data_IF_366629430030
#
_entry.id   IF_366629430030
#
_cell.length_a   1.000
_cell.length_b   1.000
_cell.length_c   1.000
_cell.angle_alpha   90.00
_cell.angle_beta   90.00
_cell.angle_gamma   90.00
#
_symmetry.space_group_name_H-M   'P 1'
#
loop_
_entity.id
_entity.type
_entity.pdbx_description
1 polymer ?
#
# COMPACT_ATOMS: atom_id res chain seq x y z
N UNK A 1 7.05 -6.18 11.06
CA UNK A 1 5.74 -6.50 10.99
C UNK A 1 4.67 -5.38 10.73
N UNK A 2 3.99 -4.73 10.06
CA UNK A 2 2.86 -4.01 9.57
C UNK A 2 1.47 -4.44 10.09
N UNK A 3 1.11 -5.40 10.72
CA UNK A 3 0.28 -6.09 11.35
C UNK A 3 -0.27 -4.91 12.30
N UNK A 4 -1.69 -4.68 12.10
CA UNK A 4 -2.56 -3.62 13.37
C UNK A 4 -2.52 -4.06 14.48
N UNK A 5 -2.40 -3.68 15.51
CA UNK A 5 -2.49 -4.31 17.46
C UNK A 5 -4.22 -3.00 17.11
N UNK A 6 -4.63 -4.12 17.87
CA UNK A 6 -6.09 -3.31 18.50
C UNK A 6 -6.37 -3.97 19.75
N UNK A 7 -6.71 -3.09 20.95
CA UNK A 7 -7.08 -3.32 22.08
C UNK A 7 -5.85 -3.82 22.64
N UNK A 8 -4.68 -3.72 22.62
CA UNK A 8 -3.43 -4.52 23.34
C UNK A 8 -3.26 -5.92 22.84
N UNK A 9 -3.93 -6.12 22.06
CA UNK A 9 -3.91 -7.86 20.97
C UNK A 9 -2.69 -7.32 20.21
N UNK A 10 -1.97 -8.73 20.25
CA UNK A 10 -0.59 -8.72 19.54
C UNK A 10 -1.39 -8.85 17.88
N UNK A 11 -0.75 -7.88 16.70
CA UNK A 11 -0.97 -8.00 15.30
C UNK A 11 -1.22 -9.23 14.96
N UNK A 12 -0.08 -10.12 14.71
CA UNK A 12 -0.02 -11.50 14.41
C UNK A 12 1.00 -12.52 15.30
N UNK A 13 0.54 -13.62 15.00
CA UNK A 13 1.39 -14.38 15.44
C UNK A 13 1.19 -16.02 14.82
N UNK A 14 2.51 -16.48 14.87
CA UNK A 14 3.04 -17.82 13.65
C UNK A 14 1.86 -18.75 14.37
N UNK A 15 0.98 -19.53 12.95
CA UNK A 15 -0.14 -20.34 13.34
C UNK A 15 -1.48 -19.63 13.73
N UNK A 16 -1.84 -18.45 14.17
CA UNK A 16 -2.53 -18.02 14.53
C UNK A 16 -3.36 -17.12 13.74
N UNK A 17 -2.04 -16.28 13.17
CA UNK A 17 -2.59 -15.96 12.08
C UNK A 17 -2.78 -13.78 12.77
N UNK A 18 -3.67 -13.08 12.18
CA UNK A 18 -3.69 -12.14 12.36
C UNK A 18 -5.11 -11.57 13.21
N UNK A 19 -5.18 -11.08 14.44
CA UNK A 19 -6.63 -11.24 15.14
C UNK A 19 -7.33 -9.92 14.61
N UNK A 20 -6.78 -9.13 13.65
CA UNK A 20 -7.26 -7.76 13.60
C UNK A 20 -7.87 -7.79 11.81
N UNK A 21 -8.66 -7.83 11.07
CA UNK A 21 -9.12 -7.76 9.75
C UNK A 21 -9.19 -6.47 9.39
N UNK A 22 -8.27 -6.49 8.02
CA UNK A 22 -8.62 -5.55 7.06
C UNK A 22 -9.80 -6.12 6.08
N UNK A 23 -10.69 -5.26 5.57
CA UNK A 23 -11.74 -5.83 4.67
C UNK A 23 -11.57 -4.59 3.72
N UNK A 24 -11.38 -4.51 2.39
CA UNK A 24 -11.65 -3.64 1.32
C UNK A 24 -13.03 -3.64 0.90
N UNK A 25 -13.72 -2.96 0.73
CA UNK A 25 -15.30 -2.99 -0.03
C UNK A 25 -15.70 -4.33 0.47
N UNK A 26 -15.61 -4.94 1.79
CA UNK A 26 -16.12 -5.91 1.99
C UNK A 26 -15.51 -7.43 2.08
N UNK A 27 -13.81 -7.29 1.57
CA UNK A 27 -13.47 -8.71 1.15
C UNK A 27 -12.03 -7.99 2.23
N UNK A 28 -11.91 -9.71 2.32
CA UNK A 28 -10.64 -9.44 3.45
C UNK A 28 -9.43 -9.56 2.49
N UNK A 29 -8.65 -8.72 2.72
CA UNK A 29 -7.21 -8.97 2.91
C UNK A 29 -5.90 -9.80 3.10
N UNK A 30 -6.97 -10.43 4.13
CA UNK A 30 -5.64 -11.13 4.62
C UNK A 30 -5.31 -12.93 3.22
N UNK A 31 -3.95 -12.68 3.81
CA UNK A 31 -3.26 -13.89 2.51
C UNK A 31 -4.12 -15.33 3.22
N UNK A 32 -4.74 -16.02 2.31
CA UNK A 32 -4.91 -17.32 3.14
C UNK A 32 -4.08 -18.45 3.70
N UNK A 33 -2.99 -18.03 3.31
CA UNK A 33 -1.60 -19.27 3.77
C UNK A 33 -1.00 -18.78 4.84
N UNK A 34 -1.12 -17.61 4.93
CA UNK A 34 -0.31 -17.08 6.28
C UNK A 34 -0.95 -16.46 7.01
N UNK A 35 -1.95 -15.90 7.16
CA UNK A 35 -3.04 -15.24 7.88
C UNK A 35 -2.34 -14.03 8.24
N UNK A 36 -1.67 -13.56 7.33
CA UNK A 36 -0.91 -11.83 7.40
C UNK A 36 -1.95 -11.13 6.71
N UNK A 37 -1.76 -9.91 6.62
CA UNK A 37 -2.96 -8.93 6.27
C UNK A 37 -1.94 -8.31 4.82
N UNK A 38 -2.13 -8.07 3.76
CA UNK A 38 -1.55 -7.70 2.33
C UNK A 38 -1.84 -6.30 2.10
N UNK A 39 -0.97 -5.53 2.43
CA UNK A 39 -1.29 -4.42 2.39
C UNK A 39 -1.51 -3.53 1.40
N UNK A 40 -0.57 -4.43 0.23
CA UNK A 40 -0.29 -4.13 -0.76
C UNK A 40 -1.59 -4.49 -1.68
N UNK A 41 -2.43 -4.47 -1.28
CA UNK A 41 -4.05 -4.48 -1.95
C UNK A 41 -5.19 -3.68 -1.78
N UNK A 42 -4.56 -2.99 -0.82
CA UNK A 42 -5.32 -1.46 0.09
C UNK A 42 -5.28 -0.34 -1.20
N UNK A 43 -6.33 -0.35 -1.77
CA UNK A 43 -5.94 0.86 -2.69
C UNK A 43 -5.59 2.38 -2.55
N UNK A 44 -4.83 2.92 -1.50
CA UNK A 44 -4.91 4.34 -0.66
C UNK A 44 -5.15 5.42 -2.04
N UNK A 45 -5.20 5.73 -3.08
CA UNK A 45 -5.25 6.48 -3.98
C UNK A 45 -7.12 6.30 -4.63
N UNK A 46 -7.67 5.37 -3.63
CA UNK A 46 -9.20 5.62 -3.78
C UNK A 46 -10.02 5.64 -2.37
N UNK A 47 -9.21 5.79 -1.37
CA UNK A 47 -10.23 5.86 0.07
C UNK A 47 -11.13 6.53 0.26
N UNK A 48 -12.75 6.66 0.28
CA UNK A 48 -13.57 7.51 0.85
C UNK A 48 -13.57 7.48 2.13
N UNK A 49 -13.60 6.43 2.65
CA UNK A 49 -14.20 6.24 4.15
C UNK A 49 -13.15 4.19 4.67
N UNK A 50 -12.67 5.23 6.34
CA UNK A 50 -12.28 4.05 6.87
C UNK A 50 -13.28 4.05 8.20
N UNK A 51 -13.61 2.63 8.13
CA UNK A 51 -14.62 2.50 9.30
C UNK A 51 -13.39 1.40 10.55
N UNK A 52 -13.66 1.70 11.58
CA UNK A 52 -12.96 0.87 12.34
C UNK A 52 -13.83 0.67 13.94
N UNK A 53 -14.27 -0.79 13.89
CA UNK A 53 -15.23 -1.54 14.44
C UNK A 53 -14.23 -2.01 15.80
N UNK A 54 -14.30 -1.90 16.80
CA UNK A 54 -13.19 -2.45 18.25
C UNK A 54 -14.04 -3.45 19.13
N UNK A 55 -13.56 -4.86 18.63
CA UNK A 55 -13.88 -5.44 19.63
C UNK A 55 -14.04 -6.53 19.07
N UNK A 56 -14.98 -7.77 19.54
CA UNK A 56 -15.40 -9.37 19.19
C UNK A 56 -16.10 -8.96 17.62
N UNK A 57 -15.47 -9.20 16.54
CA UNK A 57 -16.53 -9.09 15.56
C UNK A 57 -16.89 -10.73 14.77
N UNK A 58 -16.00 -11.51 15.53
CA UNK A 58 -15.91 -12.30 14.76
C UNK A 58 -17.14 -13.69 14.35
N UNK A 59 -18.26 -13.04 14.84
CA UNK A 59 -19.46 -13.47 14.17
C UNK A 59 -20.00 -13.67 12.96
N UNK A 60 -19.48 -12.61 13.25
CA UNK A 60 -19.61 -11.01 11.10
C UNK A 60 -18.43 -11.69 10.58
N UNK A 61 -17.78 -11.76 10.74
CA UNK A 61 -16.35 -11.79 10.10
C UNK A 61 -15.17 -12.87 9.95
N UNK A 62 -15.60 -14.05 11.18
CA UNK A 62 -14.79 -14.61 10.96
C UNK A 62 -13.65 -14.44 12.07
N UNK A 63 -12.95 -16.07 12.66
CA UNK A 63 -12.10 -16.18 13.91
C UNK A 63 -10.69 -14.76 13.68
N UNK A 64 -10.32 -14.32 12.61
CA UNK A 64 -9.58 -13.48 11.83
C UNK A 64 -9.98 -11.52 13.13
N UNK A 65 -10.93 -11.67 13.35
CA UNK A 65 -12.03 -10.39 13.66
C UNK A 65 -12.00 -9.91 15.28
N UNK A 66 -11.42 -11.17 16.10
CA UNK A 66 -11.44 -10.90 17.36
C UNK A 66 -11.18 -9.68 18.12
N UNK A 67 -10.26 -8.86 17.75
CA UNK A 67 -9.63 -7.55 18.09
C UNK A 67 -10.42 -6.50 17.40
N UNK A 68 -10.85 -7.16 16.30
CA UNK A 68 -11.52 -5.80 15.37
C UNK A 68 -11.84 -6.06 14.02
N UNK A 69 -11.74 -5.29 13.53
CA UNK A 69 -11.64 -4.46 11.72
C UNK A 69 -11.34 -3.11 11.38
N UNK A 70 -10.85 -2.89 10.72
CA UNK A 70 -10.50 -2.18 10.13
C UNK A 70 -11.27 -1.78 8.34
N UNK A 71 -12.28 -1.56 7.83
CA UNK A 71 -13.31 -1.37 6.64
C UNK A 71 -13.00 -0.79 5.99
N UNK A 72 -12.30 -0.69 4.96
CA UNK A 72 -11.84 0.77 3.57
C UNK A 72 -12.86 0.43 2.89
N UNK A 73 -13.66 1.99 2.79
CA UNK A 73 -14.36 1.68 1.39
C UNK A 73 -13.87 2.46 0.08
N UNK A 74 -13.64 2.14 -1.05
CA UNK A 74 -13.60 2.75 -1.60
C UNK A 74 -14.61 3.74 -2.59
N UNK A 75 -13.61 4.71 -2.88
CA UNK A 75 -14.62 5.67 -3.47
C UNK A 75 -15.45 5.35 -4.73
N UNK A 76 -17.04 6.00 -4.39
CA UNK A 76 -18.35 5.00 -5.51
C UNK A 76 -18.41 6.47 -6.64
N UNK A 77 -18.34 6.28 -7.50
CA UNK A 77 -18.54 6.99 -8.92
C UNK A 77 -19.52 7.75 -8.80
N UNK A 78 -19.71 9.09 -8.54
CA UNK A 78 -20.97 10.34 -8.41
C UNK A 78 -21.25 10.31 -9.93
N UNK A 79 -22.45 11.33 -9.56
CA UNK A 79 -22.79 12.19 -11.05
C UNK A 79 -21.73 13.11 -12.05
N UNK A 80 -20.63 13.32 -10.76
CA UNK A 80 -19.97 14.20 -12.07
C UNK A 80 -18.64 13.34 -11.96
N UNK A 81 -18.07 13.60 -13.06
CA UNK A 81 -16.81 12.32 -13.16
C UNK A 81 -15.27 13.26 -12.32
N UNK A 82 -15.10 12.75 -11.77
CA UNK A 82 -13.80 12.74 -10.72
C UNK A 82 -12.60 11.82 -11.29
N UNK A 83 -11.60 12.72 -11.64
CA UNK A 83 -10.30 12.08 -11.64
C UNK A 83 -9.45 12.86 -11.17
N UNK A 84 -8.24 12.03 -10.26
CA UNK A 84 -7.61 12.26 -9.40
C UNK A 84 -5.99 11.95 -9.82
N UNK A 85 -4.79 12.61 -10.02
CA UNK A 85 -4.00 12.45 -10.24
C UNK A 85 -2.62 12.91 -8.65
N UNK A 86 -1.70 11.88 -8.33
CA UNK A 86 -0.89 12.44 -7.41
C UNK A 86 0.25 11.45 -7.94
N UNK A 87 1.28 12.67 -7.92
CA UNK A 87 2.75 12.19 -7.88
C UNK A 87 3.47 12.69 -6.65
N UNK A 88 4.46 11.56 -6.22
CA UNK A 88 5.77 12.02 -4.90
C UNK A 88 6.56 11.69 -5.64
N UNK A 89 7.67 12.04 -5.03
CA UNK A 89 8.77 11.75 -4.36
C UNK A 89 9.71 12.36 -3.59
N UNK A 90 10.63 11.18 -2.93
CA UNK A 90 11.20 11.27 -1.74
C UNK A 90 12.92 10.82 -1.48
N UNK A 91 13.32 11.65 -0.70
CA UNK A 91 15.11 11.23 -0.18
C UNK A 91 15.22 10.57 0.90
N UNK A 92 15.38 9.58 0.73
CA UNK A 92 16.38 8.95 2.28
C UNK A 92 17.31 9.80 2.47
N UNK A 93 17.28 10.69 4.14
CA UNK A 93 18.06 11.31 4.68
C UNK A 93 19.43 10.46 4.72
N UNK A 94 20.83 11.25 5.29
CA UNK A 94 21.75 10.14 5.63
C UNK A 94 21.61 9.40 6.77
N UNK A 95 22.18 8.58 7.04
CA UNK A 95 22.04 7.95 8.48
C UNK A 95 23.42 8.83 9.23
N UNK A 96 23.05 9.26 10.77
CA UNK A 96 23.58 9.49 11.69
C UNK A 96 24.50 8.97 11.96
N UNK A 97 25.23 7.73 11.77
CA UNK A 97 25.88 6.85 11.84
C UNK A 97 26.30 6.74 10.45
N UNK A 98 27.79 6.95 9.93
CA UNK A 98 28.45 6.33 8.76
C UNK A 98 28.48 5.24 8.33
N UNK A 99 28.34 4.38 9.28
CA UNK A 99 28.20 2.87 9.45
C UNK A 99 27.07 2.59 8.82
N UNK A 100 25.91 3.12 9.40
CA UNK A 100 24.89 2.71 8.39
C UNK A 100 24.75 3.45 6.93
N UNK A 101 24.97 4.39 6.52
CA UNK A 101 25.21 4.39 5.16
C UNK A 101 25.06 3.80 4.14
N UNK A 102 24.23 3.58 3.38
CA UNK A 102 24.15 2.73 2.80
C UNK A 102 24.47 2.88 0.67
N UNK A 103 23.96 4.49 0.82
CA UNK A 103 24.28 5.04 -0.35
C UNK A 103 25.52 4.75 -0.93
N UNK A 104 26.54 5.22 -0.28
CA UNK A 104 27.87 4.36 -0.69
C UNK A 104 28.07 3.44 -0.94
N UNK A 105 27.63 2.18 -0.63
CA UNK A 105 27.67 1.05 -0.51
C UNK A 105 28.15 0.60 -2.27
N UNK A 106 28.68 -0.57 -2.66
CA UNK A 106 28.73 -0.92 -3.93
C UNK A 106 27.56 -1.47 -4.27
N UNK A 107 26.76 -2.07 -3.29
CA UNK A 107 25.71 -2.87 -3.49
C UNK A 107 24.51 -2.12 -4.59
N UNK A 108 24.64 -0.64 -4.30
CA UNK A 108 23.65 0.24 -5.07
C UNK A 108 24.31 0.50 -6.78
N UNK A 109 25.17 0.03 -7.04
CA UNK A 109 25.71 -0.16 -8.05
C UNK A 109 25.58 -1.46 -8.97
N UNK A 110 25.49 -2.77 -8.38
CA UNK A 110 24.94 -3.89 -8.96
C UNK A 110 23.23 -3.71 -9.69
N UNK A 111 23.52 -3.53 -10.86
CA UNK A 111 22.30 -3.23 -11.32
C UNK A 111 21.44 -4.38 -11.12
N UNK A 112 22.05 -5.56 -11.00
CA UNK A 112 20.64 -7.12 -10.57
C UNK A 112 19.70 -6.72 -9.14
N UNK A 113 20.14 -6.09 -8.52
CA UNK A 113 19.69 -5.49 -7.45
C UNK A 113 18.86 -4.68 -6.84
N UNK A 114 19.34 -3.23 -7.63
CA UNK A 114 19.05 -2.42 -7.75
C UNK A 114 17.41 -2.07 -8.90
N UNK A 115 16.51 -1.76 -8.30
CA UNK A 115 15.05 -1.05 -8.75
C UNK A 115 15.58 0.07 -9.55
N UNK A 116 15.19 0.16 -10.37
CA UNK A 116 15.73 1.92 -11.42
C UNK A 116 14.21 3.00 -11.45
N UNK A 117 13.96 3.87 -10.48
CA UNK A 117 13.21 4.61 -10.25
C UNK A 117 12.88 5.23 -11.48
N UNK A 118 12.07 5.76 -11.99
CA UNK A 118 11.98 6.18 -13.66
C UNK A 118 12.57 7.42 -13.70
N UNK A 119 12.35 8.54 -12.11
CA UNK A 119 12.66 9.92 -12.06
C UNK A 119 14.16 9.98 -12.14
N UNK A 120 14.64 9.23 -11.35
CA UNK A 120 16.58 9.11 -11.05
C UNK A 120 17.44 9.02 -12.08
N UNK A 121 17.06 8.57 -13.78
CA UNK A 121 17.94 8.83 -14.51
C UNK A 121 17.93 9.89 -15.60
N UNK A 122 16.52 10.49 -15.37
CA UNK A 122 16.43 11.83 -16.13
C UNK A 122 16.52 12.94 -15.52
N UNK A 123 16.20 13.00 -14.14
CA UNK A 123 15.67 14.06 -13.59
C UNK A 123 17.06 14.40 -12.36
N UNK A 124 17.13 13.29 -11.67
CA UNK A 124 18.00 13.52 -10.38
C UNK A 124 18.98 12.71 -10.36
N UNK A 125 19.55 12.43 -11.86
CA UNK A 125 21.47 11.81 -11.81
C UNK A 125 22.28 11.85 -10.94
N UNK A 126 22.06 13.36 -10.26
CA UNK A 126 23.25 13.68 -9.10
C UNK A 126 23.04 13.43 -7.64
N UNK A 127 21.64 13.14 -7.48
CA UNK A 127 21.36 12.85 -5.97
C UNK A 127 22.46 10.77 -5.67
N UNK A 128 22.99 11.35 -4.87
CA UNK A 128 23.08 9.79 -4.38
C UNK A 128 22.70 9.06 -3.30
N UNK A 129 21.31 9.50 -2.62
CA UNK A 129 20.47 9.00 -1.81
C UNK A 129 19.84 8.00 -2.29
N UNK A 130 19.16 6.96 -1.80
CA UNK A 130 18.02 6.32 -2.22
C UNK A 130 16.73 6.96 -2.54
N UNK A 131 16.31 7.14 -3.34
CA UNK A 131 14.85 7.63 -3.94
C UNK A 131 13.36 6.74 -3.44
N UNK A 132 12.86 7.36 -3.26
CA UNK A 132 11.21 6.52 -3.46
C UNK A 132 10.71 7.55 -4.44
N UNK A 133 9.36 7.20 -5.20
CA UNK A 133 8.53 7.97 -5.89
C UNK A 133 7.11 7.39 -6.34
N UNK A 134 6.47 7.66 -6.52
CA UNK A 134 5.01 7.15 -6.77
C UNK A 134 4.08 8.03 -7.42
N UNK A 135 3.26 7.04 -8.36
CA UNK A 135 2.48 7.84 -9.20
C UNK A 135 1.24 7.24 -9.01
N UNK A 136 0.14 7.86 -8.83
CA UNK A 136 -1.22 7.35 -8.78
C UNK A 136 -2.23 8.32 -9.45
N UNK A 137 -2.97 7.33 -10.71
CA UNK A 137 -3.94 7.56 -11.12
C UNK A 137 -5.21 7.18 -10.78
N UNK A 138 -6.68 7.92 -10.83
CA UNK A 138 -7.57 7.18 -10.27
C UNK A 138 -9.07 8.25 -11.25
N UNK A 139 -9.92 7.60 -11.57
CA UNK A 139 -10.91 8.15 -12.74
C UNK A 139 -12.58 7.35 -12.30
N UNK A 140 -13.14 8.12 -11.69
CA UNK A 140 -14.70 7.44 -11.76
C UNK A 140 -15.45 8.41 -12.26
N UNK A 141 -16.95 7.54 -12.96
CA UNK A 141 -17.56 8.60 -13.20
C UNK A 141 -18.75 7.39 -13.83
N UNK A 142 -20.49 8.43 -13.44
CA UNK A 142 -21.51 7.44 -13.77
C UNK A 142 -21.66 7.48 -15.16
N UNK A 143 -22.10 6.67 -15.87
CA UNK A 143 -22.53 6.24 -17.01
C UNK A 143 -23.73 5.78 -17.26
N UNK A 144 -25.07 6.70 -17.34
CA UNK A 144 -26.11 5.89 -17.65
C UNK A 144 -26.67 5.47 -16.07
N UNK A 145 -26.74 4.15 -15.45
CA UNK A 145 -27.07 3.45 -14.32
C UNK A 145 -25.84 2.69 -14.36
N UNK A 146 -24.72 2.70 -14.96
CA UNK A 146 -23.31 2.08 -14.57
C UNK A 146 -22.72 2.86 -13.73
N UNK A 147 -21.52 2.58 -12.57
CA UNK A 147 -21.03 3.48 -12.52
C UNK A 147 -19.56 2.40 -12.22
N UNK A 148 -18.96 3.43 -13.12
CA UNK A 148 -17.47 3.19 -13.74
C UNK A 148 -15.93 3.59 -12.56
N UNK A 149 -15.31 2.66 -12.03
CA UNK A 149 -13.97 3.51 -11.68
C UNK A 149 -12.91 2.78 -12.20
N UNK A 150 -11.70 3.11 -12.12
CA UNK A 150 -10.18 2.86 -12.57
C UNK A 150 -8.97 3.29 -11.79
N UNK A 151 -8.43 2.82 -11.06
CA UNK A 151 -7.45 3.28 -10.64
C UNK A 151 -5.79 2.47 -11.09
N UNK A 152 -4.82 3.36 -11.36
CA UNK A 152 -3.22 3.14 -11.65
C UNK A 152 -2.64 3.33 -10.28
N UNK A 153 -1.39 2.65 -9.99
CA UNK A 153 -0.77 3.01 -8.94
C UNK A 153 0.59 2.25 -9.50
N UNK A 154 1.61 3.03 -9.57
CA UNK A 154 2.90 2.79 -9.56
C UNK A 154 3.66 3.63 -8.52
N UNK A 155 4.91 2.52 -8.04
CA UNK A 155 5.41 2.85 -6.91
C UNK A 155 6.91 2.16 -7.02
N UNK A 156 8.06 2.82 -6.42
CA UNK A 156 9.25 2.51 -6.67
C UNK A 156 9.83 3.03 -5.66
N UNK A 157 10.76 2.22 -5.00
CA UNK A 157 11.78 2.51 -3.42
C UNK A 157 12.47 1.45 -4.11
N UNK A 158 14.11 2.45 -3.64
CA UNK A 158 15.26 1.54 -3.61
C UNK A 158 15.73 1.24 -2.45
N UNK A 159 15.04 1.42 -1.29
CA UNK A 159 14.98 1.42 -0.02
C UNK A 159 16.07 2.27 0.70
N UNK A 160 16.26 1.87 2.11
CA UNK A 160 17.22 2.99 3.13
C UNK A 160 18.34 1.44 3.44
N UNK A 161 18.02 0.19 3.30
CA UNK A 161 18.71 -0.80 4.34
C UNK A 161 19.08 -1.85 2.23
N UNK A 162 20.06 -2.31 3.02
CA UNK A 162 20.55 -3.61 1.66
C UNK A 162 19.06 -4.43 1.71
N UNK A 163 19.05 -5.09 0.22
CA UNK A 163 17.76 -5.53 -0.02
C UNK A 163 16.29 -5.15 0.26
N UNK A 164 16.41 -3.47 0.63
CA UNK A 164 15.31 -3.16 1.08
C UNK A 164 14.05 -2.43 0.05
N UNK A 165 14.78 -2.69 -1.27
CA UNK A 165 13.74 -2.24 -2.56
C UNK A 165 12.55 -3.00 -2.62
N UNK A 166 11.82 -1.96 -3.59
CA UNK A 166 10.46 -2.35 -3.72
C UNK A 166 9.99 -1.57 -4.64
N UNK A 167 9.22 -2.58 -5.63
CA UNK A 167 8.85 -2.15 -6.89
C UNK A 167 6.97 -3.31 -7.05
N UNK A 168 6.34 -1.91 -7.47
CA UNK A 168 4.74 -2.22 -7.17
C UNK A 168 4.12 -1.56 -8.76
N UNK A 169 3.32 -2.37 -9.21
CA UNK A 169 2.32 -1.82 -9.97
C UNK A 169 1.13 -2.47 -9.34
N UNK A 170 0.38 -1.95 -9.67
CA UNK A 170 -1.13 -1.84 -9.47
C UNK A 170 -2.22 -1.29 -10.01
N UNK A 171 -3.40 -2.25 -10.41
CA UNK A 171 -4.26 -1.70 -11.21
C UNK A 171 -5.74 -2.14 -10.81
N UNK A 172 -6.52 -1.09 -10.78
CA UNK A 172 -7.97 -1.92 -10.43
C UNK A 172 -9.31 -1.15 -11.04
N UNK A 173 -10.14 -1.22 -11.14
CA UNK A 173 -11.13 -1.09 -11.55
C UNK A 173 -12.35 -1.62 -11.21
N UNK A 174 -13.70 -0.96 -11.26
CA UNK A 174 -15.14 -1.69 -10.58
C UNK A 174 -15.93 -1.02 -11.40
N UNK A 175 -17.21 -2.25 -11.52
CA UNK A 175 -18.06 -1.77 -12.33
C UNK A 175 -19.80 -2.24 -11.18
N UNK A 176 -20.36 -0.96 -11.70
CA UNK A 176 -21.88 -1.67 -10.41
C UNK A 176 -22.98 -0.67 -11.57
N UNK A 177 -24.00 -1.71 -11.33
CA UNK A 177 -25.25 -1.22 -11.60
C UNK A 177 -25.78 -0.90 -10.61
#
# INVERSE_FOLDING_TARGET
DKQPSMRGGSGWTYGVGARSQILVDGMSTLNPKTGEINWNTVPLENIEQIEVIKGASSVLYGSSALNGIINIRTARPGLTPKTRFSAYIGIYGDAENDEYQWSDKSFWKDDKYSVKPILRGNLLSGIRNPIYEGFDLSHSRRIGNFDVSGSINLFTDEGYRQQGYNKRFRMGGNLTY
#
